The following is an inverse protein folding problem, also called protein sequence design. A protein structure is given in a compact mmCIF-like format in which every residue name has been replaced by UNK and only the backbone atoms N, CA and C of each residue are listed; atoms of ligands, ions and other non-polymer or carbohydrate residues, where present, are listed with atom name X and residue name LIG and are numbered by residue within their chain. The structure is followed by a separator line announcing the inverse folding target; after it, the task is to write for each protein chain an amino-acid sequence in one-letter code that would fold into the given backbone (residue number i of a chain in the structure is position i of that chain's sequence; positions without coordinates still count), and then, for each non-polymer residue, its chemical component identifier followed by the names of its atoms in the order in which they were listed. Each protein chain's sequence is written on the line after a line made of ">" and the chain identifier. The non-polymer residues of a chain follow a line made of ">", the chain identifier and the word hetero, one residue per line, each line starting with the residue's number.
data_IF_900104297742
#
_entry.id   IF_900104297742
#
_cell.length_a   1.000
_cell.length_b   1.000
_cell.length_c   1.000
_cell.angle_alpha   90.00
_cell.angle_beta   90.00
_cell.angle_gamma   90.00
#
_symmetry.space_group_name_H-M   'P 1'
#
loop_
_entity.id
_entity.type
_entity.pdbx_description
1 polymer ?
#
# COMPACT_ATOMS: atom_id res chain seq x y z
N UNK A 1 -9.65 -8.68 7.16
CA UNK A 1 -8.86 -8.90 5.81
C UNK A 1 -8.57 -9.63 5.96
N UNK A 2 -7.12 -10.21 6.57
CA UNK A 2 -5.99 -11.42 6.04
C UNK A 2 -6.71 -12.30 6.00
N UNK A 3 -7.17 -13.06 6.55
CA UNK A 3 -8.71 -13.97 6.13
C UNK A 3 -9.51 -14.06 4.66
N UNK A 4 -10.23 -12.71 4.68
CA UNK A 4 -10.93 -12.44 3.72
C UNK A 4 -10.14 -12.11 2.24
N UNK A 5 -8.66 -11.98 2.65
CA UNK A 5 -7.86 -11.33 1.19
C UNK A 5 -6.87 -12.57 0.80
N UNK A 6 -5.94 -13.21 1.51
CA UNK A 6 -5.28 -13.69 1.27
C UNK A 6 -5.19 -15.63 2.00
N UNK A 7 -5.98 -15.64 2.49
CA UNK A 7 -6.10 -16.93 3.17
C UNK A 7 -6.71 -18.47 1.93
N UNK A 8 -5.59 -19.37 1.90
CA UNK A 8 -5.48 -20.36 1.11
C UNK A 8 -6.49 -20.82 0.54
N UNK A 9 -7.69 -20.69 1.34
CA UNK A 9 -9.19 -21.31 1.07
C UNK A 9 -10.16 -20.32 1.34
N UNK A 10 -10.67 -19.22 -0.08
CA UNK A 10 -11.58 -18.51 0.19
C UNK A 10 -11.27 -16.87 0.16
N UNK A 11 -9.80 -17.28 0.04
CA UNK A 11 -9.47 -15.30 0.00
C UNK A 11 -9.64 -15.07 -1.36
N UNK A 12 -9.66 -13.54 -1.59
CA UNK A 12 -10.06 -13.04 -2.81
C UNK A 12 -8.76 -12.89 -3.38
N UNK A 13 -7.68 -13.23 -3.06
CA UNK A 13 -6.30 -12.98 -3.97
C UNK A 13 -6.06 -14.52 -4.45
N UNK A 14 -5.60 -15.28 -3.47
CA UNK A 14 -5.62 -16.67 -3.37
C UNK A 14 -6.32 -17.78 -3.26
N UNK A 15 -7.80 -17.45 -2.65
CA UNK A 15 -8.41 -18.14 -2.54
C UNK A 15 -9.07 -18.80 -4.16
N UNK A 16 -9.26 -19.94 -4.49
CA UNK A 16 -9.91 -20.46 -5.70
C UNK A 16 -11.30 -20.70 -5.87
N UNK A 17 -11.46 -19.35 -5.74
CA UNK A 17 -13.31 -18.34 -5.77
C UNK A 17 -13.57 -18.20 -6.93
N UNK A 18 -14.22 -19.38 -7.61
CA UNK A 18 -14.73 -20.06 -9.15
C UNK A 18 -13.49 -19.61 -10.07
N UNK A 19 -13.05 -20.80 -10.73
CA UNK A 19 -12.44 -20.95 -12.09
C UNK A 19 -13.01 -19.77 -13.07
N UNK A 20 -11.64 -18.56 -13.53
CA UNK A 20 -12.20 -17.88 -14.35
C UNK A 20 -12.77 -16.69 -13.76
N UNK A 21 -12.19 -16.29 -12.88
CA UNK A 21 -12.55 -14.97 -11.95
C UNK A 21 -11.69 -14.09 -12.65
N UNK A 22 -11.43 -13.02 -12.85
CA UNK A 22 -10.67 -12.24 -13.35
C UNK A 22 -10.95 -11.16 -12.29
N UNK A 23 -9.75 -10.82 -11.33
CA UNK A 23 -10.32 -9.74 -10.52
C UNK A 23 -9.93 -8.09 -10.59
N UNK A 24 -9.05 -7.87 -11.41
CA UNK A 24 -8.79 -6.58 -12.29
C UNK A 24 -8.89 -6.01 -13.87
N UNK A 25 -9.74 -5.08 -13.71
CA UNK A 25 -9.45 -4.34 -15.01
C UNK A 25 -11.18 -4.00 -15.14
N UNK A 26 -11.97 -3.75 -16.24
CA UNK A 26 -13.41 -3.49 -16.69
C UNK A 26 -13.78 -4.68 -16.34
N UNK A 27 -13.59 -5.75 -16.70
CA UNK A 27 -14.35 -6.64 -16.33
C UNK A 27 -14.26 -7.58 -14.68
N UNK A 28 -13.40 -6.50 -14.08
CA UNK A 28 -12.42 -7.19 -12.43
C UNK A 28 -13.85 -6.28 -11.43
N UNK A 29 -13.03 -6.50 -10.55
CA UNK A 29 -14.12 -5.53 -9.53
C UNK A 29 -13.41 -4.24 -9.34
N UNK A 30 -12.12 -3.75 -9.54
CA UNK A 30 -11.42 -2.60 -9.72
C UNK A 30 -10.05 -2.40 -11.09
N UNK A 31 -10.38 -0.96 -11.54
CA UNK A 31 -9.58 -0.72 -12.04
C UNK A 31 -8.38 0.39 -11.96
N UNK A 32 -6.84 -0.27 -11.39
CA UNK A 32 -5.78 0.33 -11.15
C UNK A 32 -5.26 1.29 -12.34
N UNK A 33 -4.51 2.49 -11.87
CA UNK A 33 -4.00 3.20 -12.46
C UNK A 33 -2.79 2.88 -14.01
N UNK A 34 -2.58 1.70 -13.49
CA UNK A 34 -2.03 0.85 -14.82
C UNK A 34 -2.80 0.75 -16.04
N UNK A 35 -3.87 0.08 -15.12
CA UNK A 35 -5.22 -0.37 -16.45
C UNK A 35 -5.50 0.42 -16.87
N UNK A 36 -5.69 2.46 -16.20
CA UNK A 36 -6.27 3.40 -17.10
C UNK A 36 -6.01 3.61 -18.38
N UNK A 37 -4.09 4.13 -17.66
CA UNK A 37 -3.60 4.71 -19.10
C UNK A 37 -1.87 3.88 -19.16
N UNK A 38 -1.93 3.58 -19.79
CA UNK A 38 -0.31 3.27 -20.46
C UNK A 38 0.74 4.44 -19.72
N UNK A 39 0.31 5.33 -19.81
CA UNK A 39 1.14 6.77 -19.34
C UNK A 39 1.54 6.93 -18.02
N UNK A 40 0.71 6.18 -17.20
CA UNK A 40 1.32 6.02 -15.87
C UNK A 40 2.15 4.87 -15.77
N UNK A 41 2.63 3.84 -15.93
CA UNK A 41 3.58 3.23 -16.05
C UNK A 41 4.96 3.81 -16.78
N UNK A 42 4.48 4.34 -17.54
CA UNK A 42 5.60 5.03 -18.56
C UNK A 42 6.45 6.31 -17.38
N UNK A 43 5.55 7.00 -17.00
CA UNK A 43 5.98 8.17 -15.88
C UNK A 43 6.76 7.73 -14.86
N UNK A 44 6.15 6.59 -14.32
CA UNK A 44 6.84 5.87 -12.87
C UNK A 44 8.03 5.25 -13.81
N UNK A 45 8.35 4.72 -15.03
CA UNK A 45 9.68 4.44 -15.37
C UNK A 45 10.53 5.79 -15.66
N UNK A 46 10.14 6.67 -16.05
CA UNK A 46 10.41 8.02 -15.98
C UNK A 46 11.07 8.28 -15.29
N UNK A 47 10.13 8.41 -13.50
CA UNK A 47 11.28 8.94 -11.98
C UNK A 47 12.24 7.54 -11.60
N UNK A 48 12.18 6.39 -12.19
CA UNK A 48 13.30 5.72 -11.76
C UNK A 48 14.23 6.12 -12.39
N UNK A 49 14.48 6.61 -13.70
CA UNK A 49 15.52 6.91 -14.87
C UNK A 49 15.98 8.35 -14.50
N UNK A 50 15.23 9.24 -13.78
CA UNK A 50 15.36 10.51 -13.02
C UNK A 50 16.27 10.06 -11.79
N UNK A 51 15.94 9.23 -10.60
CA UNK A 51 16.57 8.64 -9.89
C UNK A 51 18.02 8.04 -9.94
N UNK A 52 17.75 7.19 -10.95
CA UNK A 52 19.04 6.35 -11.82
C UNK A 52 20.00 7.01 -11.84
N UNK A 53 19.68 8.45 -12.72
CA UNK A 53 20.39 9.97 -13.04
C UNK A 53 21.52 10.33 -11.84
N UNK A 54 20.21 11.15 -11.10
CA UNK A 54 20.66 11.82 -9.70
C UNK A 54 21.91 10.81 -9.22
N UNK A 55 21.83 9.34 -8.60
CA UNK A 55 22.50 8.13 -8.17
C UNK A 55 23.97 7.92 -8.82
N UNK A 56 24.05 8.86 -9.61
CA UNK A 56 25.52 8.73 -10.52
C UNK A 56 25.29 7.68 -11.48
N UNK A 57 24.63 6.92 -12.28
CA UNK A 57 24.09 6.44 -13.16
C UNK A 57 24.99 5.02 -12.78
N UNK A 58 24.17 4.49 -11.57
CA UNK A 58 25.47 3.17 -11.64
C UNK A 58 25.06 2.05 -12.74
N UNK A 59 26.09 1.59 -13.08
CA UNK A 59 26.52 0.69 -14.21
C UNK A 59 25.56 -0.46 -14.50
N UNK A 60 25.34 -1.20 -13.02
CA UNK A 60 25.30 -2.55 -12.64
C UNK A 60 24.62 -2.71 -11.10
N UNK A 61 24.12 -3.73 -10.93
CA UNK A 61 23.47 -4.11 -9.73
C UNK A 61 22.09 -3.45 -9.17
N UNK A 62 21.30 -3.12 -10.01
CA UNK A 62 20.27 -2.36 -10.37
C UNK A 62 19.27 -3.57 -10.10
N UNK A 63 18.14 -3.31 -9.08
CA UNK A 63 17.34 -4.71 -8.74
C UNK A 63 15.81 -3.72 -9.06
N UNK A 64 15.36 -4.33 -9.98
CA UNK A 64 13.50 -3.54 -10.25
C UNK A 64 13.07 -4.88 -9.17
N UNK A 65 12.35 -3.81 -7.88
CA UNK A 65 11.04 -4.84 -7.26
C UNK A 65 9.63 -4.18 -7.23
N UNK A 66 8.55 -4.69 -7.74
CA UNK A 66 7.34 -4.32 -7.42
C UNK A 66 6.83 -5.33 -6.34
N UNK A 67 6.25 -4.92 -5.44
CA UNK A 67 5.05 -5.35 -4.26
C UNK A 67 3.65 -5.29 -4.99
N UNK A 68 2.97 -6.40 -4.85
CA UNK A 68 1.45 -6.37 -5.31
C UNK A 68 1.35 -6.47 -6.63
N UNK A 69 1.86 -6.97 -7.77
CA UNK A 69 2.16 -6.56 -9.20
C UNK A 69 0.87 -6.25 -9.85
N UNK A 70 -0.36 -6.93 -9.14
CA UNK A 70 -1.25 -7.12 -9.90
C UNK A 70 -1.66 -8.21 -11.07
N UNK A 71 -1.42 -7.35 -12.35
CA UNK A 71 -1.32 -8.19 -13.33
C UNK A 71 0.15 -7.96 -14.25
N UNK A 72 0.78 -7.51 -13.35
CA UNK A 72 2.05 -6.59 -13.99
C UNK A 72 2.34 -5.99 -14.97
N UNK A 73 1.08 -5.18 -15.14
CA UNK A 73 0.86 -3.83 -16.12
C UNK A 73 1.90 -3.10 -16.08
N UNK A 74 2.42 -2.77 -14.44
CA UNK A 74 3.20 -1.47 -14.40
C UNK A 74 4.41 -2.09 -14.54
N UNK A 75 5.10 -2.93 -14.40
CA UNK A 75 6.05 -3.43 -14.51
C UNK A 75 6.30 -3.10 -15.98
N UNK A 76 6.17 -3.92 -16.86
CA UNK A 76 5.64 -4.59 -18.30
C UNK A 76 5.67 -3.01 -18.89
N UNK A 77 5.09 -1.68 -18.54
CA UNK A 77 5.16 -0.41 -18.87
C UNK A 77 6.61 0.15 -18.45
N UNK A 78 6.88 -0.54 -17.28
CA UNK A 78 8.56 0.23 -16.86
C UNK A 78 9.39 0.11 -17.63
N UNK A 79 9.41 -1.56 -17.69
CA UNK A 79 10.29 -2.24 -18.79
C UNK A 79 10.85 -1.94 -20.30
N UNK A 80 9.54 -1.98 -20.76
CA UNK A 80 9.32 -1.09 -22.40
C UNK A 80 9.41 0.38 -22.40
N UNK A 81 9.44 1.26 -20.95
CA UNK A 81 10.02 2.37 -21.13
C UNK A 81 11.50 2.24 -21.16
N UNK A 82 12.44 1.34 -19.97
CA UNK A 82 13.70 1.08 -20.11
C UNK A 82 14.41 1.14 -21.22
N UNK A 83 13.35 0.36 -22.37
CA UNK A 83 14.58 0.19 -23.77
C UNK A 83 14.88 1.52 -24.36
N UNK A 84 14.32 2.60 -24.07
CA UNK A 84 14.92 3.88 -24.73
C UNK A 84 16.06 4.59 -24.00
N UNK A 85 16.30 4.01 -22.82
CA UNK A 85 17.29 4.19 -22.26
C UNK A 85 18.45 3.32 -21.88
N UNK A 86 18.98 2.99 -23.20
CA UNK A 86 19.72 1.69 -22.77
C UNK A 86 20.92 1.57 -21.91
N UNK A 87 21.37 2.33 -21.19
CA UNK A 87 22.36 2.56 -19.76
C UNK A 87 21.51 1.99 -18.69
N UNK A 88 20.52 2.75 -18.51
CA UNK A 88 19.57 2.07 -17.37
C UNK A 88 18.83 0.65 -17.51
N UNK A 89 18.75 0.40 -19.00
CA UNK A 89 18.50 -1.09 -18.96
C UNK A 89 19.58 -2.01 -19.04
N UNK A 90 20.79 -1.60 -19.44
CA UNK A 90 21.91 -2.76 -19.06
C UNK A 90 22.48 -2.64 -17.52
N UNK A 91 21.81 -1.72 -16.56
CA UNK A 91 22.42 -2.02 -15.41
C UNK A 91 21.84 -2.61 -14.72
N UNK A 92 20.71 -3.55 -14.91
CA UNK A 92 19.17 -4.22 -13.89
C UNK A 92 20.00 -5.28 -13.80
N UNK A 93 20.07 -5.99 -13.26
CA UNK A 93 20.25 -7.08 -12.86
C UNK A 93 19.50 -8.14 -12.32
N UNK A 94 18.13 -7.65 -12.27
CA UNK A 94 16.95 -8.69 -11.82
C UNK A 94 16.07 -7.60 -11.78
N UNK A 95 14.34 -8.40 -12.23
CA UNK A 95 13.26 -7.79 -11.39
C UNK A 95 12.86 -9.06 -10.80
N UNK A 96 12.36 -8.64 -9.28
CA UNK A 96 11.34 -9.29 -8.54
C UNK A 96 10.20 -8.76 -8.04
N UNK A 97 8.98 -9.76 -8.46
CA UNK A 97 7.91 -9.82 -8.07
C UNK A 97 7.18 -9.97 -6.93
N UNK A 98 6.68 -9.24 -5.80
CA UNK A 98 6.31 -9.90 -4.42
C UNK A 98 4.87 -10.34 -4.82
N UNK A 99 4.95 -11.29 -5.19
CA UNK A 99 3.27 -12.14 -5.37
C UNK A 99 2.79 -13.35 -4.61
N UNK A 100 1.93 -14.01 -3.78
CA UNK A 100 1.54 -15.10 -3.22
C UNK A 100 0.89 -15.75 -4.28
N UNK A 101 -0.25 -14.70 -5.15
CA UNK A 101 -1.08 -15.74 -5.23
C UNK A 101 -0.50 -16.36 -6.43
N UNK A 102 -1.12 -17.72 -6.87
CA UNK A 102 -0.07 -18.50 -7.84
C UNK A 102 -0.75 -18.08 -9.27
N UNK A 103 -2.16 -17.79 -9.29
CA UNK A 103 -2.51 -17.83 -10.29
C UNK A 103 -2.74 -16.13 -11.29
N UNK A 104 -1.93 -14.99 -10.63
CA UNK A 104 -1.37 -13.61 -10.71
C UNK A 104 -0.32 -13.87 -11.46
N UNK A 105 1.04 -14.60 -10.56
CA UNK A 105 2.11 -14.79 -10.92
C UNK A 105 1.84 -15.70 -12.42
N UNK A 106 1.27 -16.96 -12.84
CA UNK A 106 1.43 -16.99 -14.03
C UNK A 106 0.33 -15.66 -15.09
N UNK A 107 -0.29 -15.45 -14.59
CA UNK A 107 -0.87 -13.31 -15.58
C UNK A 107 0.59 -12.53 -15.59
N UNK A 108 0.70 -12.66 -14.68
CA UNK A 108 2.40 -11.75 -15.03
C UNK A 108 3.59 -12.64 -15.65
N UNK A 109 3.58 -13.81 -15.51
CA UNK A 109 4.53 -14.31 -16.24
C UNK A 109 4.28 -14.27 -18.37
N UNK A 110 2.45 -14.41 -18.29
CA UNK A 110 2.55 -14.45 -19.73
C UNK A 110 2.81 -12.83 -19.91
N UNK A 111 2.18 -11.92 -19.26
CA UNK A 111 3.17 -10.59 -20.13
C UNK A 111 4.21 -10.09 -19.94
N UNK A 112 5.16 -10.73 -19.05
CA UNK A 112 6.16 -10.38 -18.89
C UNK A 112 7.42 -10.70 -19.49
N UNK A 113 7.21 -12.60 -19.95
CA UNK A 113 8.01 -13.05 -20.10
C UNK A 113 7.30 -14.27 -21.85
N UNK A 114 5.99 -13.88 -22.28
CA UNK A 114 5.40 -14.85 -22.65
C UNK A 114 4.60 -16.14 -22.39
N UNK A 115 3.39 -16.52 -22.79
CA UNK A 115 2.56 -17.35 -22.48
C UNK A 115 3.64 -18.92 -22.67
N UNK A 116 3.99 -18.66 -23.47
CA UNK A 116 4.86 -20.32 -23.47
C UNK A 116 6.45 -20.07 -22.85
N UNK A 117 6.75 -19.26 -22.04
CA UNK A 117 7.87 -19.06 -21.68
C UNK A 117 7.86 -20.03 -20.22
N UNK A 118 8.74 -20.77 -19.85
CA UNK A 118 9.02 -21.85 -19.02
C UNK A 118 9.41 -20.73 -17.85
N UNK A 119 9.04 -21.29 -16.50
CA UNK A 119 9.24 -21.11 -15.17
C UNK A 119 9.81 -22.21 -14.69
N UNK A 120 10.92 -22.04 -13.47
CA UNK A 120 11.75 -22.99 -13.18
C UNK A 120 11.80 -22.34 -11.35
N UNK A 121 11.14 -23.22 -10.31
CA UNK A 121 11.41 -22.90 -9.06
C UNK A 121 12.67 -22.94 -8.26
N UNK A 122 12.58 -22.04 -7.62
CA UNK A 122 14.33 -22.06 -6.57
C UNK A 122 13.71 -22.09 -5.20
N UNK A 123 15.06 -21.51 -4.33
CA UNK A 123 14.39 -21.35 -3.30
C UNK A 123 13.93 -20.21 -3.11
N UNK A 124 14.55 -19.03 -4.04
CA UNK A 124 14.44 -17.77 -3.94
C UNK A 124 12.86 -17.31 -4.31
N UNK A 125 11.86 -18.06 -5.40
CA UNK A 125 11.02 -18.53 -6.03
C UNK A 125 10.84 -19.36 -7.50
N UNK A 126 10.02 -18.79 -7.98
CA UNK A 126 10.09 -19.08 -9.43
C UNK A 126 10.73 -17.54 -10.26
N UNK A 127 11.24 -18.50 -11.24
CA UNK A 127 12.26 -17.92 -12.08
C UNK A 127 11.71 -17.89 -13.84
N UNK A 128 11.75 -16.61 -14.53
CA UNK A 128 11.43 -16.91 -16.29
C UNK A 128 12.38 -15.90 -16.92
N UNK A 129 12.85 -15.34 -18.18
CA UNK A 129 12.90 -14.46 -18.43
C UNK A 129 12.40 -13.58 -19.43
N UNK A 130 12.81 -12.54 -19.25
CA UNK A 130 11.86 -11.13 -19.80
C UNK A 130 11.39 -10.96 -20.84
N UNK A 131 10.66 -10.82 -22.11
CA UNK A 131 10.08 -10.55 -23.20
C UNK A 131 11.10 -9.53 -23.86
N UNK A 132 11.63 -8.79 -23.26
CA UNK A 132 12.70 -7.75 -23.80
C UNK A 132 13.65 -7.57 -23.85
N UNK A 133 14.57 -8.61 -22.78
CA UNK A 133 15.90 -8.49 -23.44
C UNK A 133 16.02 -9.85 -22.13
N UNK A 134 17.35 -10.61 -22.09
CA UNK A 134 17.46 -11.41 -21.46
C UNK A 134 17.70 -11.59 -19.46
N UNK A 135 17.20 -10.55 -19.50
CA UNK A 135 16.95 -10.02 -17.92
C UNK A 135 16.12 -11.11 -17.02
N UNK A 136 16.20 -11.59 -15.97
CA UNK A 136 15.70 -12.41 -15.82
C UNK A 136 14.68 -12.22 -14.35
N UNK A 137 13.54 -12.49 -14.17
CA UNK A 137 12.87 -12.43 -13.22
C UNK A 137 12.13 -13.02 -12.39
N UNK A 138 11.72 -12.55 -11.08
CA UNK A 138 11.81 -13.64 -9.93
C UNK A 138 10.88 -13.10 -9.56
N UNK A 139 9.89 -14.39 -9.28
CA UNK A 139 8.88 -14.23 -8.43
C UNK A 139 9.05 -14.40 -7.05
N UNK A 140 8.67 -13.71 -5.60
CA UNK A 140 9.25 -14.00 -4.29
C UNK A 140 7.55 -14.16 -3.70
N UNK A 141 7.44 -15.02 -3.16
CA UNK A 141 6.15 -15.20 -2.38
C UNK A 141 6.05 -13.72 -1.16
N UNK A 142 7.35 -13.46 -0.77
CA UNK A 142 7.49 -12.79 0.20
C UNK A 142 8.43 -11.54 0.25
N UNK A 143 8.60 -10.53 0.71
CA UNK A 143 9.31 -9.59 0.60
C UNK A 143 10.63 -9.89 0.81
N UNK A 144 10.89 -10.87 2.08
CA UNK A 144 11.74 -11.51 2.45
C UNK A 144 12.21 -12.82 2.29
N UNK A 145 11.78 -12.88 1.47
CA UNK A 145 12.78 -13.87 -0.05
C UNK A 145 13.31 -13.26 -1.53
N UNK A 146 13.06 -12.06 -1.19
CA UNK A 146 14.12 -11.22 -2.29
C UNK A 146 15.41 -10.70 -1.50
N UNK A 147 16.12 -11.24 -2.34
CA UNK A 147 17.90 -10.96 -1.92
C UNK A 147 18.58 -9.55 -1.24
N UNK A 148 19.26 -9.53 -0.30
CA UNK A 148 19.36 -7.96 0.32
C UNK A 148 21.11 -7.81 0.25
N UNK A 149 21.43 -7.56 -0.38
CA UNK A 149 22.92 -7.53 -0.58
C UNK A 149 23.36 -5.86 -0.52
N UNK A 150 24.34 -5.36 0.24
CA UNK A 150 25.02 -4.26 0.39
C UNK A 150 25.93 -3.36 -1.14
N UNK A 151 25.12 -4.20 -2.13
CA UNK A 151 26.21 -3.51 -3.31
C UNK A 151 25.16 -3.41 -4.59
N UNK A 152 23.70 -4.05 -4.00
CA UNK A 152 22.32 -3.38 -4.92
C UNK A 152 22.31 -2.45 -4.86
N UNK A 153 21.56 -2.11 -5.71
CA UNK A 153 20.58 -0.36 -6.15
C UNK A 153 19.19 -0.87 -6.45
N UNK A 154 18.26 -1.13 -5.52
CA UNK A 154 16.70 -1.39 -5.68
C UNK A 154 16.37 0.12 -5.70
N UNK A 155 15.13 -0.51 -6.79
CA UNK A 155 14.50 0.63 -7.41
C UNK A 155 12.70 -0.24 -6.91
N UNK A 156 12.15 -0.03 -6.20
CA UNK A 156 11.16 0.10 -5.38
C UNK A 156 9.78 0.43 -6.04
N UNK A 157 8.71 -0.54 -5.87
CA UNK A 157 7.40 0.79 -6.03
C UNK A 157 6.61 -0.49 -5.89
N UNK A 158 5.62 0.26 -5.31
CA UNK A 158 4.13 0.08 -4.34
C UNK A 158 3.11 0.51 -5.09
N UNK A 159 2.11 0.02 -5.91
CA UNK A 159 0.89 0.70 -6.22
C UNK A 159 -0.08 -0.26 -5.82
N UNK A 160 -1.18 0.35 -5.71
CA UNK A 160 -2.11 -0.05 -4.84
C UNK A 160 -2.12 -1.40 -3.86
N UNK A 161 -1.12 -1.59 -2.76
CA UNK A 161 -0.11 -2.65 -2.25
C UNK A 161 -0.82 -2.06 -0.95
N UNK A 162 -0.45 -1.05 -0.20
CA UNK A 162 -0.76 -1.16 1.27
C UNK A 162 -2.01 -0.58 1.38
N UNK A 163 -3.33 -0.30 1.17
CA UNK A 163 -4.51 -0.29 1.43
C UNK A 163 -5.34 -1.96 1.43
N UNK A 164 -4.62 -3.04 0.70
CA UNK A 164 -4.75 -4.14 0.97
C UNK A 164 -4.22 -4.76 2.04
N UNK A 165 -3.53 -4.00 3.27
CA UNK A 165 -2.76 -4.93 4.25
C UNK A 165 -3.42 -4.72 4.66
N UNK A 166 -3.18 -5.74 5.74
CA UNK A 166 -4.56 -6.06 6.93
C UNK A 166 -4.63 -4.84 8.40
N UNK A 167 -5.17 -3.85 8.77
CA UNK A 167 -5.55 -2.74 9.70
C UNK A 167 -5.79 -3.44 10.97
N UNK A 168 -5.42 -2.66 11.93
CA UNK A 168 -6.44 -2.69 13.00
C UNK A 168 -6.49 -1.75 13.51
N UNK A 169 -7.88 -1.65 14.19
CA UNK A 169 -8.66 -0.19 14.80
C UNK A 169 -8.96 0.14 16.07
N UNK A 170 -8.56 0.84 16.61
CA UNK A 170 -8.74 1.34 17.69
C UNK A 170 -9.37 2.62 18.57
N UNK A 171 -10.32 2.40 19.68
CA UNK A 171 -10.85 3.34 20.39
C UNK A 171 -10.83 3.73 21.37
N UNK A 172 -10.58 4.93 21.94
CA UNK A 172 -10.43 5.48 23.17
C UNK A 172 -11.44 5.44 23.90
N UNK A 173 -11.72 4.65 25.17
CA UNK A 173 -12.81 4.40 25.66
C UNK A 173 -12.45 4.79 27.61
N UNK A 174 -13.47 5.49 28.51
CA UNK A 174 -13.28 5.66 29.83
C UNK A 174 -13.86 4.35 30.27
N UNK A 175 -12.79 4.03 31.06
CA UNK A 175 -13.10 2.41 31.95
C UNK A 175 -13.50 3.17 33.39
N UNK A 176 -14.36 3.27 33.74
CA UNK A 176 -14.81 3.05 35.20
C UNK A 176 -13.33 2.53 36.34
N UNK A 177 -13.55 3.21 37.42
CA UNK A 177 -12.79 2.98 38.35
C UNK A 177 -13.18 1.42 38.54
N UNK A 178 -11.44 0.45 39.19
CA UNK A 178 -12.03 -0.56 38.97
C UNK A 178 -12.04 -0.12 41.17
N UNK A 179 -13.25 -0.74 41.50
CA UNK A 179 -13.50 -0.82 42.92
C UNK A 179 -12.80 -1.83 43.59
N UNK A 180 -11.68 -1.48 44.30
CA UNK A 180 -10.88 -2.50 45.32
C UNK A 180 -11.58 -3.41 45.92
N UNK A 181 -11.50 -4.62 46.09
CA UNK A 181 -12.20 -5.28 47.33
C UNK A 181 -12.13 -4.75 48.39
N UNK A 182 -12.60 -4.35 49.13
CA UNK A 182 -12.36 -4.28 50.64
C UNK A 182 -12.51 -5.11 51.34
N UNK A 183 -10.59 -5.29 51.43
CA UNK A 183 -10.23 -6.20 52.69
C UNK A 183 -10.42 -5.98 54.15
N UNK A 184 -11.69 -6.46 54.36
CA UNK A 184 -12.15 -6.01 55.65
C UNK A 184 -11.00 -6.95 57.05
N UNK A 185 -10.04 -6.18 57.38
CA UNK A 185 -9.34 -6.46 58.19
C UNK A 185 -9.08 -4.79 59.04
N UNK A 186 -9.98 -4.57 60.44
CA UNK A 186 -9.59 -4.15 61.13
C UNK A 186 -9.93 -2.21 60.93
N UNK A 187 -10.47 -1.66 61.71
CA UNK A 187 -10.71 -0.39 62.79
C UNK A 187 -10.94 0.76 61.97
N UNK A 188 -11.98 1.69 62.24
CA UNK A 188 -12.72 2.94 61.78
C UNK A 188 -11.90 3.55 61.62
N UNK A 189 -10.69 3.84 60.46
CA UNK A 189 -10.20 5.18 60.13
C UNK A 189 -11.29 5.78 59.16
N UNK A 190 -11.16 7.07 59.08
CA UNK A 190 -11.82 8.22 58.16
C UNK A 190 -11.60 7.58 56.75
N UNK A 191 -12.99 7.34 56.46
CA UNK A 191 -12.81 7.20 54.87
C UNK A 191 -12.86 8.16 53.99
N UNK A 192 -11.41 8.54 53.52
CA UNK A 192 -10.99 9.13 52.18
C UNK A 192 -11.74 8.72 51.48
N UNK A 193 -12.90 8.80 50.49
CA UNK A 193 -13.65 8.17 49.26
C UNK A 193 -12.51 9.08 48.32
N UNK A 194 -11.00 7.78 48.10
CA UNK A 194 -10.13 8.31 46.92
C UNK A 194 -11.09 7.86 45.38
N UNK A 195 -12.12 8.83 44.80
CA UNK A 195 -12.57 8.78 43.50
C UNK A 195 -11.70 8.71 42.85
N UNK A 196 -10.53 7.51 42.60
CA UNK A 196 -9.76 7.48 41.07
C UNK A 196 -10.82 8.00 40.18
N UNK A 197 -10.03 8.98 38.81
CA UNK A 197 -11.00 9.32 37.88
C UNK A 197 -10.73 8.38 36.85
N UNK A 198 -11.84 7.75 36.26
CA UNK A 198 -11.94 7.07 35.09
C UNK A 198 -10.59 6.89 34.17
N UNK A 199 -10.07 5.81 33.57
CA UNK A 199 -9.07 5.53 33.39
C UNK A 199 -9.27 5.40 31.81
N UNK A 200 -8.78 6.46 30.88
CA UNK A 200 -8.51 6.57 29.69
C UNK A 200 -7.83 4.84 28.81
N UNK A 201 -8.43 3.96 28.37
CA UNK A 201 -8.02 2.88 27.91
C UNK A 201 -8.35 2.87 26.15
N UNK A 202 -7.45 2.64 25.33
CA UNK A 202 -7.43 1.77 24.25
C UNK A 202 -7.95 0.58 24.14
N UNK A 203 -9.24 0.73 23.39
CA UNK A 203 -10.15 -0.83 23.21
C UNK A 203 -9.97 -1.40 21.29
N UNK A 204 -9.48 -2.71 21.05
CA UNK A 204 -9.62 -3.22 19.57
C UNK A 204 -11.40 -2.84 19.37
N UNK A 205 -11.21 -2.38 17.76
CA UNK A 205 -12.54 -2.79 17.26
C UNK A 205 -11.99 -4.12 16.39
N UNK A 206 -12.79 -4.96 16.91
CA UNK A 206 -12.91 -6.71 16.88
C UNK A 206 -14.47 -6.79 16.17
N UNK A 207 -14.13 -7.88 14.84
CA UNK A 207 -15.21 -8.54 13.90
C UNK A 207 -16.13 -9.51 14.83
N UNK A 208 -17.36 -8.78 15.12
CA UNK A 208 -18.15 -10.19 15.53
C UNK A 208 -19.42 -10.99 14.36
N UNK A 209 -20.20 -11.84 14.69
CA UNK A 209 -21.44 -11.85 14.32
C UNK A 209 -22.25 -10.95 14.12
N UNK A 210 -23.23 -10.33 13.40
CA UNK A 210 -24.22 -9.67 13.69
C UNK A 210 -25.56 -10.92 14.45
N UNK A 211 -26.17 -10.27 15.18
CA UNK A 211 -27.09 -11.03 15.84
C UNK A 211 -28.46 -11.21 14.97
N UNK A 212 -28.80 -12.31 15.44
CA UNK A 212 -30.02 -12.96 14.52
C UNK A 212 -31.03 -11.94 14.56
N UNK A 213 -32.07 -11.39 13.33
CA UNK A 213 -32.94 -10.35 13.14
C UNK A 213 -32.29 -8.65 13.32
N UNK A 214 -30.88 -8.61 13.47
CA UNK A 214 -30.53 -7.40 13.07
C UNK A 214 -31.16 -6.29 11.87
N UNK A 215 -31.79 -5.56 11.46
CA UNK A 215 -32.18 -5.00 10.40
C UNK A 215 -30.75 -3.53 10.10
N UNK A 216 -31.30 -2.97 8.88
CA UNK A 216 -29.89 -2.30 7.76
C UNK A 216 -30.24 -0.77 9.14
N UNK A 217 -31.63 -0.76 9.73
CA UNK A 217 -31.46 0.65 10.46
C UNK A 217 -30.69 0.53 11.93
N UNK A 218 -30.62 -0.46 12.72
CA UNK A 218 -30.02 -1.26 14.15
C UNK A 218 -28.40 -0.86 13.39
N UNK A 219 -28.34 -1.48 12.71
CA UNK A 219 -26.76 -1.23 11.91
C UNK A 219 -26.37 0.58 11.32
N UNK A 220 -27.27 1.20 11.23
CA UNK A 220 -27.09 2.61 11.22
C UNK A 220 -26.25 2.60 9.41
N UNK A 221 -27.24 1.51 8.68
CA UNK A 221 -26.34 1.39 7.51
C UNK A 221 -27.20 2.41 6.59
N UNK A 222 -26.35 3.26 5.21
CA UNK A 222 -26.71 4.66 5.06
C UNK A 222 -27.79 3.86 3.91
N UNK A 223 -29.13 5.20 4.12
CA UNK A 223 -29.93 4.32 2.89
C UNK A 223 -29.90 4.00 2.05
N UNK A 224 -28.61 4.76 0.87
CA UNK A 224 -28.19 4.25 -0.38
C UNK A 224 -27.46 2.55 -0.68
N UNK A 225 -27.57 1.95 0.55
CA UNK A 225 -27.09 0.88 0.54
C UNK A 225 -27.77 -0.23 1.50
N UNK A 226 -28.78 -0.12 2.30
CA UNK A 226 -29.91 -0.55 2.01
C UNK A 226 -30.84 -1.55 1.34
N UNK A 227 -30.39 -1.54 0.44
CA UNK A 227 -31.07 -2.70 -0.81
C UNK A 227 -30.22 -3.93 -0.89
N UNK A 228 -28.81 -3.86 0.30
CA UNK A 228 -27.92 -5.42 0.04
C UNK A 228 -28.80 -5.75 1.06
N UNK A 229 -28.44 -7.04 1.37
CA UNK A 229 -28.53 -7.63 2.21
C UNK A 229 -27.68 -7.22 3.72
N UNK A 230 -28.38 -7.54 5.03
CA UNK A 230 -27.59 -7.38 6.22
C UNK A 230 -26.53 -7.98 6.09
N UNK A 231 -25.58 -7.57 6.59
CA UNK A 231 -24.01 -7.81 6.66
C UNK A 231 -23.89 -8.95 7.82
N UNK A 232 -23.22 -10.00 7.13
CA UNK A 232 -23.30 -11.26 8.56
C UNK A 232 -22.23 -11.19 9.61
N UNK A 233 -21.19 -10.00 9.45
CA UNK A 233 -20.27 -9.33 10.22
C UNK A 233 -20.98 -7.78 10.72
N UNK A 234 -19.98 -7.64 11.81
CA UNK A 234 -19.84 -6.14 12.30
C UNK A 234 -18.76 -5.87 13.31
N UNK A 235 -18.30 -4.18 12.99
CA UNK A 235 -17.35 -4.34 13.95
C UNK A 235 -18.11 -4.01 15.37
N UNK A 236 -17.49 -4.39 16.49
CA UNK A 236 -17.29 -4.18 17.99
C UNK A 236 -16.38 -4.00 18.94
N UNK A 237 -16.51 -3.16 19.69
CA UNK A 237 -15.12 -2.88 20.59
C UNK A 237 -15.16 -4.51 21.59
N UNK A 238 -13.68 -4.86 21.73
CA UNK A 238 -12.99 -5.74 22.43
C UNK A 238 -13.96 -5.58 24.04
N UNK A 239 -14.26 -6.62 24.61
CA UNK A 239 -14.76 -6.41 26.54
C UNK A 239 -13.24 -5.88 27.16
N UNK A 240 -12.24 -6.29 26.34
CA UNK A 240 -10.88 -6.22 27.55
C UNK A 240 -10.09 -5.49 26.63
N UNK A 241 -9.06 -5.04 27.52
CA UNK A 241 -7.57 -4.55 26.67
C UNK A 241 -6.85 -5.73 25.96
N UNK A 242 -6.39 -5.90 24.60
CA UNK A 242 -6.07 -6.71 23.59
C UNK A 242 -4.85 -6.48 23.74
N UNK A 243 -3.41 -7.76 23.88
CA UNK A 243 -2.32 -7.06 23.60
C UNK A 243 -1.97 -5.88 22.66
N UNK A 244 -2.76 -6.19 21.29
CA UNK A 244 -2.57 -5.24 20.04
C UNK A 244 -3.07 -3.65 20.89
N UNK A 245 -4.11 -3.57 21.94
CA UNK A 245 -4.35 -2.50 22.16
C UNK A 245 -3.62 -1.69 23.11
N UNK A 246 -2.24 -2.38 24.10
CA UNK A 246 -1.84 -2.51 24.65
C UNK A 246 -0.63 -1.64 24.05
N UNK A 247 -0.02 -1.74 22.79
CA UNK A 247 1.03 -1.15 21.88
C UNK A 247 1.03 -1.06 20.63
N UNK A 248 0.20 -1.46 19.89
CA UNK A 248 0.11 -0.46 18.70
C UNK A 248 -0.05 0.92 18.77
N UNK A 249 -1.23 1.44 19.54
CA UNK A 249 -1.25 2.88 19.93
C UNK A 249 -0.30 3.84 20.75
N UNK A 250 0.53 2.08 21.25
CA UNK A 250 2.03 3.56 21.77
C UNK A 250 2.85 3.53 20.57
N UNK A 251 2.78 2.86 19.31
CA UNK A 251 4.09 2.48 18.63
C UNK A 251 4.28 4.38 17.92
N UNK A 252 3.52 4.83 17.89
CA UNK A 252 3.62 6.41 17.01
C UNK A 252 3.72 6.96 18.40
N UNK A 253 4.55 8.89 18.37
CA UNK A 253 4.05 9.90 19.24
C UNK A 253 2.65 10.50 18.75
N UNK A 254 2.13 10.34 17.31
CA UNK A 254 0.90 10.94 16.73
C UNK A 254 -0.52 10.00 17.68
N UNK A 255 0.02 8.63 17.38
CA UNK A 255 -0.90 7.88 17.95
C UNK A 255 -0.75 8.29 19.87
N UNK A 256 -0.20 7.98 20.39
CA UNK A 256 -0.18 8.13 21.50
C UNK A 256 -0.98 9.73 22.01
N UNK A 257 -0.91 10.46 21.43
CA UNK A 257 -1.17 11.97 21.44
C UNK A 257 -3.23 12.08 21.71
N UNK A 258 -3.30 10.72 21.05
CA UNK A 258 -5.27 10.50 20.75
C UNK A 258 -5.17 9.97 22.03
N UNK A 259 -4.36 9.65 22.73
CA UNK A 259 -5.08 8.59 24.22
C UNK A 259 -6.19 9.66 24.87
N UNK A 260 -5.65 11.25 24.95
CA UNK A 260 -6.01 11.94 25.90
C UNK A 260 -7.56 12.36 25.45
N UNK A 261 -8.17 11.73 24.29
CA UNK A 261 -9.42 12.57 23.67
C UNK A 261 -10.15 11.25 23.48
N UNK A 262 -11.35 11.34 24.59
CA UNK A 262 -12.60 10.11 24.78
C UNK A 262 -13.13 10.08 23.14
N UNK A 263 -13.09 8.58 22.43
CA UNK A 263 -13.93 8.11 21.37
C UNK A 263 -13.01 8.29 20.54
N UNK A 264 -11.59 8.83 20.05
CA UNK A 264 -10.73 9.27 19.22
C UNK A 264 -10.41 7.53 18.84
N UNK A 265 -10.84 7.52 16.99
CA UNK A 265 -10.67 6.21 16.92
C UNK A 265 -8.66 6.95 15.85
N UNK A 266 -8.14 5.08 15.75
CA UNK A 266 -6.70 5.09 14.84
C UNK A 266 -7.43 4.04 14.27
N UNK A 267 -6.68 4.04 13.14
CA UNK A 267 -6.62 2.80 12.26
C UNK A 267 -4.35 2.46 12.23
N UNK A 268 -4.15 1.15 12.27
CA UNK A 268 -2.81 1.06 12.18
C UNK A 268 -2.35 0.01 11.48
N UNK A 269 -1.71 -0.17 10.69
CA UNK A 269 -0.91 -1.40 9.66
C UNK A 269 0.14 -1.47 10.30
N UNK A 270 0.49 -2.63 11.14
CA UNK A 270 1.78 -3.36 11.73
C UNK A 270 2.30 -3.85 10.50
N UNK A 271 1.90 -4.67 9.70
CA UNK A 271 2.49 -4.85 8.12
C UNK A 271 2.68 -3.78 7.31
N UNK A 272 2.20 -3.42 7.32
CA UNK A 272 2.76 -1.51 5.73
C UNK A 272 4.06 -1.28 6.55
N UNK A 273 4.56 -1.45 7.92
CA UNK A 273 5.52 -0.76 9.02
C UNK A 273 6.72 -1.69 8.62
N UNK A 274 6.29 -3.05 8.33
CA UNK A 274 6.94 -3.92 8.04
C UNK A 274 7.59 -3.42 6.76
N UNK A 275 7.27 -3.17 5.73
CA UNK A 275 7.35 -3.33 4.49
C UNK A 275 8.11 -1.81 4.53
N UNK A 276 7.88 -0.17 5.09
CA UNK A 276 8.41 0.59 4.86
C UNK A 276 9.65 0.54 5.32
N UNK A 277 10.04 -0.68 6.49
CA UNK A 277 11.32 -0.53 7.20
C UNK A 277 12.16 -1.30 6.20
N UNK A 278 11.79 -2.33 6.30
CA UNK A 278 12.34 -3.49 4.48
C UNK A 278 12.95 -2.76 3.59
N UNK A 279 12.11 -1.88 2.98
CA UNK A 279 12.34 -0.66 2.10
C UNK A 279 13.62 0.15 2.68
N UNK A 280 13.39 0.54 3.54
CA UNK A 280 14.82 1.87 3.98
C UNK A 280 16.11 1.16 4.14
N UNK A 281 15.92 -0.12 4.94
CA UNK A 281 17.06 -1.04 5.09
C UNK A 281 17.36 -1.09 3.77
N UNK A 282 16.80 -1.97 2.81
CA UNK A 282 17.73 -1.75 1.51
C UNK A 282 18.07 -0.67 0.75
N UNK A 283 17.84 0.50 0.76
CA UNK A 283 18.23 1.51 0.20
C UNK A 283 19.03 2.31 1.24
N UNK A 284 19.11 2.63 2.69
CA UNK A 284 19.78 3.23 3.50
C UNK A 284 20.67 2.34 4.01
N UNK A 285 20.75 0.52 4.26
CA UNK A 285 21.12 -0.38 4.94
C UNK A 285 20.52 -0.19 6.42
N UNK A 286 20.86 -1.07 7.17
CA UNK A 286 20.94 -1.45 8.68
C UNK A 286 21.94 -1.77 9.87
N UNK A 287 21.50 -1.93 10.81
CA UNK A 287 23.05 -2.96 11.60
C UNK A 287 22.97 -4.42 11.45
N UNK A 288 21.97 -5.00 10.59
CA UNK A 288 22.34 -6.63 10.13
C UNK A 288 22.68 -6.25 9.09
N UNK A 289 22.34 -5.48 7.98
CA UNK A 289 22.64 -5.22 6.48
C UNK A 289 23.17 -3.64 6.38
N UNK A 290 24.49 -3.84 6.58
CA UNK A 290 25.28 -1.69 6.60
C UNK A 290 25.38 -1.99 5.42
N UNK A 291 25.56 -0.27 4.63
CA UNK A 291 25.37 -0.09 3.37
C UNK A 291 26.01 1.33 3.40
N UNK A 292 27.45 1.12 3.54
CA UNK A 292 28.33 2.33 3.20
C UNK A 292 27.91 3.47 2.05
N UNK A 293 27.27 3.14 0.95
CA UNK A 293 26.79 4.18 0.05
C UNK A 293 25.23 3.78 -0.05
N UNK A 294 24.42 4.16 0.61
CA UNK A 294 23.22 4.46 0.26
C UNK A 294 22.75 4.34 -1.39
N UNK A 295 21.79 3.69 -1.67
CA UNK A 295 21.48 3.91 -3.22
C UNK A 295 19.74 2.94 -3.11
N UNK A 296 19.47 3.48 -4.26
CA UNK A 296 18.00 2.71 -4.48
C UNK A 296 17.19 4.20 -4.45
N UNK A 297 15.63 3.40 -4.50
CA UNK A 297 14.55 4.06 -4.35
C UNK A 297 13.58 3.67 -3.90
N UNK A 298 12.33 4.29 -3.27
CA UNK A 298 11.25 3.42 -2.89
C UNK A 298 10.35 4.65 -3.46
N UNK A 299 9.03 4.15 -4.64
CA UNK A 299 8.03 4.85 -4.87
C UNK A 299 6.85 4.14 -4.57
N UNK A 300 5.84 4.71 -3.47
CA UNK A 300 4.63 4.45 -2.78
C UNK A 300 3.35 4.82 -3.23
N UNK A 301 2.58 4.52 -3.98
CA UNK A 301 1.22 5.10 -4.46
C UNK A 301 0.18 4.30 -4.50
N UNK A 302 -0.67 4.86 -3.27
CA UNK A 302 -1.67 4.51 -2.56
C UNK A 302 -2.65 5.58 -2.53
N UNK A 303 -3.75 5.59 -1.85
CA UNK A 303 -4.77 6.33 -1.07
C UNK A 303 -4.87 6.65 0.03
N UNK A 304 -5.21 7.32 0.37
CA UNK A 304 -5.29 8.13 2.14
C UNK A 304 -5.23 9.20 2.97
N UNK A 305 -4.86 9.64 3.63
CA UNK A 305 -4.77 11.25 3.78
C UNK A 305 -3.79 11.63 4.17
N UNK A 306 -3.34 12.94 4.12
CA UNK A 306 -2.02 13.00 3.49
C UNK A 306 -1.43 13.53 4.89
N UNK A 307 -2.00 13.85 6.05
CA UNK A 307 -1.89 14.70 7.37
C UNK A 307 -2.32 14.59 8.24
N UNK A 308 -3.48 13.29 8.50
CA UNK A 308 -4.04 12.53 9.46
C UNK A 308 -3.62 11.53 9.56
N UNK A 309 -4.07 11.03 10.96
CA UNK A 309 -4.52 9.38 10.98
C UNK A 309 -5.44 8.85 10.28
N UNK A 310 -5.62 8.03 9.95
CA UNK A 310 -6.68 7.29 8.71
C UNK A 310 -7.88 6.52 10.48
N UNK A 311 -9.16 7.01 9.93
CA UNK A 311 -10.31 6.36 10.77
C UNK A 311 -11.62 6.02 10.06
N UNK A 312 -12.11 4.99 9.99
CA UNK A 312 -13.29 4.46 9.51
C UNK A 312 -12.92 4.08 8.28
N UNK A 313 -12.05 4.04 7.45
CA UNK A 313 -11.32 4.10 6.31
C UNK A 313 -11.75 2.85 5.26
N UNK A 314 -11.59 1.73 6.55
CA UNK A 314 -11.96 0.31 5.88
C UNK A 314 -13.37 0.00 5.08
N UNK A 315 -13.08 -0.74 3.81
CA UNK A 315 -14.23 -1.04 2.73
C UNK A 315 -14.17 -1.54 1.93
N UNK A 316 -15.58 -2.22 1.70
CA UNK A 316 -15.50 -3.20 0.34
C UNK A 316 -16.03 -2.65 -0.86
N UNK A 317 -14.97 -3.70 -1.92
CA UNK A 317 -15.68 -3.09 -3.14
C UNK A 317 -16.22 -4.68 -3.66
N UNK A 318 -17.26 -4.34 -4.70
CA UNK A 318 -17.22 -5.24 -5.49
C UNK A 318 -18.34 -5.07 -6.91
N UNK A 319 -17.89 -5.52 -7.92
CA UNK A 319 -18.11 -5.04 -9.36
C UNK A 319 -18.51 -3.04 -9.66
N UNK A 320 -17.37 -2.70 -9.22
CA UNK A 320 -16.91 -1.44 -9.55
C UNK A 320 -18.02 -0.55 -8.16
N UNK A 321 -18.74 -1.05 -6.93
CA UNK A 321 -19.26 -0.69 -6.22
C UNK A 321 -18.71 -0.98 -4.84
N UNK A 322 -19.05 0.23 -4.05
CA UNK A 322 -19.45 0.01 -3.16
C UNK A 322 -20.18 -0.80 -2.34
N UNK A 323 -19.73 -1.95 -1.15
CA UNK A 323 -20.23 -2.35 -0.29
C UNK A 323 -20.33 -2.98 1.12
N UNK A 324 -20.53 -3.31 1.58
CA UNK A 324 -20.38 -2.96 3.09
C UNK A 324 -18.98 -4.48 2.67
N UNK A 325 -17.92 -3.99 3.82
CA UNK A 325 -16.86 -5.06 4.01
C UNK A 325 -16.96 -6.03 4.92
N UNK A 326 -18.40 -6.11 5.38
CA UNK A 326 -19.11 -7.34 6.38
C UNK A 326 -20.03 -8.14 5.82
N UNK A 327 -19.68 -8.07 4.52
CA UNK A 327 -20.52 -9.14 3.63
C UNK A 327 -20.22 -9.76 3.02
N UNK A 328 -19.85 -10.89 2.90
CA UNK A 328 -20.00 -12.13 1.82
C UNK A 328 -18.42 -11.79 1.72
N UNK A 329 -18.25 -12.20 3.10
CA UNK A 329 -16.47 -12.86 3.48
C UNK A 329 -15.34 -13.30 2.34
N UNK A 330 -14.28 -13.20 1.75
CA UNK A 330 -13.69 -13.69 0.60
C UNK A 330 -14.17 -13.05 -0.89
N UNK A 331 -15.42 -12.55 -1.17
CA UNK A 331 -16.22 -12.76 -2.59
C UNK A 331 -16.07 -11.15 -2.40
N UNK A 332 -15.72 -9.95 -1.43
CA UNK A 332 -15.56 -8.64 -1.52
C UNK A 332 -13.96 -8.43 -1.40
N UNK A 333 -14.05 -7.36 -1.57
CA UNK A 333 -12.24 -6.87 -1.76
C UNK A 333 -12.19 -5.55 -0.97
N UNK A 334 -11.44 -5.88 -0.24
CA UNK A 334 -11.06 -5.15 1.63
C UNK A 334 -9.89 -4.22 1.29
N UNK A 335 -10.09 -3.32 1.70
CA UNK A 335 -9.18 -1.70 1.60
C UNK A 335 -9.56 -1.20 2.80
N UNK A 336 -8.36 -0.39 3.04
CA UNK A 336 -7.96 0.88 4.02
C UNK A 336 -7.29 1.68 3.59
N UNK A 337 -7.49 3.00 3.89
CA UNK A 337 -7.11 4.09 3.81
C UNK A 337 -5.13 4.32 4.49
N UNK A 338 -4.44 4.42 3.91
CA UNK A 338 -2.77 4.71 3.88
C UNK A 338 -2.28 5.86 4.75
N UNK A 339 -1.89 5.30 5.93
CA UNK A 339 -1.20 5.94 7.22
C UNK A 339 0.27 6.57 6.13
N UNK A 340 -0.08 7.39 5.75
CA UNK A 340 2.02 8.09 5.01
C UNK A 340 2.36 8.38 5.74
N UNK A 341 1.95 8.94 6.60
CA UNK A 341 2.98 9.73 7.89
C UNK A 341 3.27 8.40 9.07
N UNK A 342 2.93 7.86 8.84
CA UNK A 342 3.16 6.30 9.66
C UNK A 342 4.72 5.29 8.90
N UNK A 343 4.30 5.50 7.45
CA UNK A 343 5.57 4.93 6.50
C UNK A 343 6.31 5.66 6.94
N UNK A 344 6.29 7.14 6.81
CA UNK A 344 7.35 8.27 7.15
C UNK A 344 8.17 7.83 8.35
N UNK A 345 7.41 7.64 9.19
CA UNK A 345 7.92 7.63 10.84
C UNK A 345 9.01 6.35 10.52
N UNK A 346 8.21 5.18 10.33
CA UNK A 346 8.59 3.78 9.96
C UNK A 346 10.07 3.95 9.37
N UNK A 347 10.25 4.23 8.10
CA UNK A 347 11.42 4.34 7.25
C UNK A 347 12.29 4.95 7.98
N UNK A 348 12.33 6.23 8.38
CA UNK A 348 13.67 7.26 9.10
C UNK A 348 13.98 6.71 10.23
N UNK A 349 13.27 5.64 10.87
CA UNK A 349 13.60 5.07 12.19
C UNK A 349 14.22 3.85 12.12
N UNK A 350 14.05 3.13 10.90
CA UNK A 350 14.67 2.03 10.21
C UNK A 350 15.88 2.41 9.63
N UNK A 351 16.34 3.35 8.98
CA UNK A 351 17.36 3.48 8.65
C UNK A 351 18.04 5.21 8.89
N UNK A 352 19.19 5.51 8.88
CA UNK A 352 19.39 6.59 9.21
C UNK A 352 20.09 7.30 7.52
N UNK A 353 20.15 6.29 6.98
CA UNK A 353 20.49 6.38 5.13
C UNK A 353 19.35 6.83 4.55
N UNK A 354 18.36 6.72 4.65
CA UNK A 354 17.51 7.42 3.58
C UNK A 354 16.35 8.97 4.88
N UNK A 355 16.28 9.30 3.20
CA UNK A 355 15.04 10.55 3.80
C UNK A 355 13.71 10.14 2.19
N UNK A 356 12.52 10.52 3.03
CA UNK A 356 11.35 10.65 2.79
C UNK A 356 10.89 11.87 2.18
N UNK A 357 10.11 11.70 0.89
CA UNK A 357 9.58 13.03 0.25
C UNK A 357 8.20 12.69 0.17
N UNK A 358 7.31 13.68 0.50
CA UNK A 358 5.78 13.31 0.08
C UNK A 358 5.17 13.20 2.17
N UNK A 359 3.95 12.92 1.78
CA UNK A 359 3.20 12.34 0.64
C UNK A 359 2.50 13.77 -0.43
N UNK A 360 2.81 13.76 -1.53
CA UNK A 360 1.71 14.81 -2.86
C UNK A 360 1.00 13.98 -3.22
N UNK A 361 -0.22 15.04 -4.11
CA UNK A 361 -1.21 14.14 -4.36
C UNK A 361 -0.55 13.75 -5.46
N UNK A 362 -1.31 12.34 -6.09
CA UNK A 362 -0.87 11.98 -7.40
C UNK A 362 -1.12 12.57 -8.60
N UNK A 363 -1.80 13.73 -8.85
CA UNK A 363 -2.55 14.71 -9.93
C UNK A 363 -1.02 15.64 -9.74
N UNK A 364 -0.53 16.32 -8.77
CA UNK A 364 0.45 16.95 -8.22
C UNK A 364 2.19 16.24 -9.07
N UNK A 365 1.82 15.13 -8.59
CA UNK A 365 3.03 14.00 -8.81
C UNK A 365 3.12 13.88 -10.47
N UNK A 366 2.23 13.27 -11.29
CA UNK A 366 1.84 13.03 -12.48
C UNK A 366 1.98 14.02 -13.22
N UNK A 367 1.58 15.53 -13.30
CA UNK A 367 1.60 16.19 -13.63
C UNK A 367 2.89 17.11 -13.94
N UNK A 368 3.88 16.81 -12.85
CA UNK A 368 5.19 17.43 -12.80
C UNK A 368 5.99 16.49 -13.61
N UNK A 369 5.43 15.51 -13.58
CA UNK A 369 6.13 14.17 -14.40
C UNK A 369 5.89 14.44 -15.75
N UNK A 370 5.14 15.28 -16.50
CA UNK A 370 5.08 15.58 -17.59
C UNK A 370 4.33 14.52 -18.20
N UNK A 371 3.02 14.00 -17.61
CA UNK A 371 1.72 13.43 -18.04
C UNK A 371 1.12 14.07 -19.26
N UNK A 372 0.38 15.56 -19.27
CA UNK A 372 -0.33 16.21 -20.45
C UNK A 372 0.99 15.83 -22.15
N UNK A 373 2.06 15.99 -21.65
CA UNK A 373 3.31 16.16 -22.78
C UNK A 373 3.20 14.88 -23.48
N UNK A 374 3.11 13.73 -22.50
CA UNK A 374 3.36 12.39 -22.84
C UNK A 374 2.02 11.84 -23.82
N UNK A 375 0.93 12.19 -22.93
CA UNK A 375 -0.58 11.67 -23.51
C UNK A 375 -0.62 12.85 -24.69
N UNK A 376 -0.46 13.90 -25.29
CA UNK A 376 -0.24 14.68 -26.17
C UNK A 376 0.97 14.38 -27.28
N UNK A 377 2.00 13.16 -27.28
CA UNK A 377 2.75 12.52 -28.17
C UNK A 377 1.98 11.48 -28.64
N UNK A 378 1.35 10.42 -27.33
CA UNK A 378 0.59 9.15 -27.89
C UNK A 378 -0.91 9.55 -29.11
N UNK A 379 -1.13 11.21 -28.42
CA UNK A 379 -2.51 10.93 -29.15
C UNK A 379 -2.07 11.59 -30.68
N UNK A 380 -1.19 12.66 -31.21
CA UNK A 380 -0.61 12.93 -32.37
C UNK A 380 -0.10 11.09 -32.81
N UNK A 381 0.40 10.69 -32.21
CA UNK A 381 0.94 9.17 -33.05
C UNK A 381 -0.78 8.24 -33.59
N UNK A 382 -1.47 8.36 -32.42
CA UNK A 382 -2.84 7.45 -32.83
C UNK A 382 -3.81 8.14 -33.60
N UNK A 383 -3.35 9.34 -34.27
CA UNK A 383 -4.14 9.87 -34.94
C UNK A 383 -5.63 10.76 -34.52
N UNK A 384 -6.31 10.81 -35.98
CA UNK A 384 -8.12 10.97 -35.69
C UNK A 384 -8.97 9.81 -34.82
N UNK A 385 -10.05 9.98 -34.16
CA UNK A 385 -10.82 9.01 -33.68
C UNK A 385 -11.03 8.80 -32.18
N UNK A 386 -11.63 7.38 -31.64
CA UNK A 386 -12.03 7.10 -30.54
C UNK A 386 -11.09 6.97 -29.95
N UNK A 387 -9.73 6.31 -30.40
CA UNK A 387 -8.79 6.26 -29.16
C UNK A 387 -7.99 7.53 -28.93
N UNK A 388 -7.87 8.60 -29.67
CA UNK A 388 -7.59 9.65 -28.96
C UNK A 388 -8.48 9.93 -28.10
N UNK A 389 -9.77 9.81 -27.92
CA UNK A 389 -10.72 10.23 -26.83
C UNK A 389 -10.85 9.35 -25.65
N UNK A 390 -10.07 8.12 -25.63
CA UNK A 390 -9.56 7.09 -24.40
C UNK A 390 -8.43 7.89 -23.98
N UNK A 391 -7.44 8.06 -24.68
CA UNK A 391 -6.26 8.53 -24.28
C UNK A 391 -6.15 9.50 -23.26
N UNK A 392 -7.07 10.45 -23.70
CA UNK A 392 -7.93 11.96 -23.58
C UNK A 392 -8.43 11.66 -21.94
N UNK A 393 -9.33 10.70 -22.01
CA UNK A 393 -10.07 10.35 -21.10
C UNK A 393 -9.49 9.84 -19.82
N UNK A 394 -8.40 8.87 -19.79
CA UNK A 394 -7.61 8.19 -19.26
C UNK A 394 -6.30 8.89 -18.06
N UNK A 395 -5.80 9.90 -19.17
CA UNK A 395 -4.73 10.43 -18.42
C UNK A 395 -5.38 11.68 -17.51
N UNK A 396 -6.79 11.71 -18.08
CA UNK A 396 -7.55 13.24 -17.61
C UNK A 396 -7.86 12.53 -15.77
N UNK A 397 -8.87 11.10 -15.91
CA UNK A 397 -8.92 10.68 -14.81
C UNK A 397 -7.65 10.64 -13.26
N UNK A 398 -6.53 10.68 -14.45
CA UNK A 398 -5.29 10.06 -13.30
C UNK A 398 -4.90 11.62 -12.78
N UNK A 399 -5.46 12.66 -13.11
CA UNK A 399 -4.90 13.72 -12.60
C UNK A 399 -6.19 14.63 -12.06
N UNK A 400 -7.39 14.45 -12.06
CA UNK A 400 -8.42 14.50 -11.40
C UNK A 400 -8.89 14.58 -10.22
N UNK A 401 -8.93 16.17 -9.79
CA UNK A 401 -8.99 16.36 -8.27
C UNK A 401 -10.46 16.15 -7.82
N UNK A 402 -11.62 15.98 -8.85
CA UNK A 402 -12.69 16.15 -8.24
C UNK A 402 -13.25 15.00 -7.85
N UNK A 403 -14.47 14.91 -7.50
CA UNK A 403 -15.34 13.70 -6.99
C UNK A 403 -14.90 12.77 -8.39
N UNK A 404 -15.05 11.29 -7.59
CA UNK A 404 -14.41 10.36 -8.68
C UNK A 404 -12.75 10.34 -9.44
N UNK A 405 -12.60 11.43 -9.11
CA UNK A 405 -11.51 11.38 -10.03
C UNK A 405 -10.22 10.89 -9.02
N UNK A 406 -8.75 10.53 -9.50
CA UNK A 406 -7.60 10.04 -8.70
C UNK A 406 -7.02 10.63 -7.89
N UNK A 407 -6.85 12.20 -9.21
CA UNK A 407 -5.93 12.62 -8.23
C UNK A 407 -5.31 13.60 -6.82
N UNK A 408 -6.59 13.54 -6.61
CA UNK A 408 -6.34 13.77 -5.15
C UNK A 408 -6.88 12.88 -4.20
N UNK A 409 -6.95 11.90 -4.50
CA UNK A 409 -7.45 10.93 -3.28
C UNK A 409 -6.25 9.75 -3.38
N UNK A 410 -5.53 9.78 -4.42
CA UNK A 410 -3.92 8.93 -4.31
C UNK A 410 -3.24 9.78 -3.79
N UNK A 411 -2.14 9.42 -3.30
CA UNK A 411 -0.45 9.96 -3.00
C UNK A 411 0.75 9.08 -3.55
N UNK A 412 1.46 9.92 -3.75
CA UNK A 412 2.69 9.28 -3.81
C UNK A 412 3.55 9.95 -2.49
N UNK A 413 4.49 8.83 -2.78
CA UNK A 413 5.13 9.07 -1.38
C UNK A 413 6.46 8.10 -2.01
N UNK A 414 8.01 8.70 -1.54
CA UNK A 414 9.65 8.48 -2.04
C UNK A 414 10.30 8.38 -1.01
N UNK A 415 10.89 6.98 -1.00
CA UNK A 415 12.13 6.83 0.11
C UNK A 415 13.08 6.90 -0.69
N UNK A 416 14.06 7.54 -0.63
CA UNK A 416 15.52 8.35 -1.20
C UNK A 416 17.19 8.08 -0.25
N UNK A 417 18.11 7.23 -0.83
CA UNK A 417 19.17 7.65 0.18
C UNK A 417 19.56 8.93 0.55
N UNK A 418 19.80 9.33 1.86
CA UNK A 418 19.82 10.64 2.57
C UNK A 418 20.54 11.43 2.47
N UNK A 419 20.51 12.78 1.34
CA UNK A 419 21.01 13.84 0.99
C UNK A 419 21.25 14.79 1.79
N UNK A 420 21.17 15.02 2.99
CA UNK A 420 20.65 16.62 3.60
C UNK A 420 20.01 17.37 3.51
N UNK A 421 18.60 16.54 2.67
CA UNK A 421 17.96 17.49 1.81
C UNK A 421 18.15 18.54 0.82
N UNK A 422 19.30 18.46 0.32
CA UNK A 422 20.09 18.89 -0.53
C UNK A 422 19.24 18.58 -1.97
N UNK A 423 18.45 17.72 -2.38
CA UNK A 423 18.16 17.63 -3.55
C UNK A 423 16.48 16.84 -2.59
N UNK A 424 15.47 17.49 -3.89
CA UNK A 424 14.25 17.19 -3.76
C UNK A 424 13.95 16.22 -5.11
N UNK A 425 13.47 15.22 -5.16
CA UNK A 425 13.21 14.30 -6.58
C UNK A 425 12.33 15.10 -7.31
N UNK A 426 12.14 15.05 -8.79
CA UNK A 426 11.40 15.07 -9.45
C UNK A 426 9.86 14.56 -8.96
N UNK A 427 8.79 15.35 -9.50
CA UNK A 427 7.35 14.79 -8.96
C UNK A 427 7.28 15.64 -7.17
N UNK A 428 8.28 15.77 -6.62
CA UNK A 428 8.01 16.36 -5.25
C UNK A 428 8.47 17.54 -5.18
N UNK A 429 8.59 18.65 -5.98
CA UNK A 429 8.97 19.97 -5.67
C UNK A 429 10.55 20.07 -6.17
N UNK A 430 11.47 19.10 -6.77
CA UNK A 430 12.47 19.51 -7.11
C UNK A 430 13.03 18.87 -8.39
N UNK A 431 13.62 18.70 -9.04
CA UNK A 431 14.97 18.60 -10.16
C UNK A 431 15.91 17.28 -9.91
N UNK A 432 16.51 16.98 -11.57
CA UNK A 432 17.76 16.32 -11.61
C UNK A 432 18.71 16.87 -11.23
N UNK A 433 19.25 18.42 -11.64
CA UNK A 433 19.96 19.28 -11.36
C UNK A 433 19.63 19.60 -10.24
N UNK A 434 20.65 18.93 -8.65
CA UNK A 434 20.49 19.24 -7.77
C UNK A 434 22.21 19.75 -7.30
#
# INVERSE_FOLDING_TARGET
>A
MRMCLTADVGGYYTGAIGAGRDQFGQKGDFITSPEISQVFGELIGIWFVAEWMSQGRPRSGVELIEVGPGRGTLMDDILRTFRNFKDMASAIDAVYMVEASKELRVAQKNILCGKDAAMRESKEGWHSTCKYSDLPIVWADSIKAVPQYASKTPFIVAHEFFDALPIHAFQVIEVPPTQQPVTSSGSPRSASTNTSSPTRQWREMVVSPTPEGTTHADLGTPKSAQHELVPEFQLTLSPSQTRHAMYLPESSPRYRALRSTPGALIEVCPDASLYASDFAARIGGSEANPKPHPSGAALILDYGPADTIPTNSLRGIRQHARVSPFADPGLVDLSADVDFLALVETATHASEGVECHGPVDQAHFLESMGIAQRAKMLTRKAGDGARTAEIERAWKRLVDRGPGGMGKVYKALAILPENAGRRRPVGFGGDISA
#
